data_IF_952347268098
#
_entry.id   IF_952347268098
#
_cell.length_a   1.000
_cell.length_b   1.000
_cell.length_c   1.000
_cell.angle_alpha   90.00
_cell.angle_beta   90.00
_cell.angle_gamma   90.00
#
_symmetry.space_group_name_H-M   'P 1'
#
loop_
_entity.id
_entity.type
_entity.pdbx_description
1 polymer ?
#
# COMPACT_ATOMS: atom_id res chain seq x y z
N UNK A 1 20.48 13.78 6.74
CA UNK A 1 20.06 14.04 6.91
C UNK A 1 19.19 14.27 7.41
N UNK A 2 18.98 14.41 6.96
CA UNK A 2 17.64 14.62 6.87
C UNK A 2 16.97 14.89 7.64
N UNK A 3 16.78 15.08 8.26
CA UNK A 3 15.90 14.75 8.34
C UNK A 3 14.78 15.13 7.90
N UNK A 4 14.25 15.06 7.40
CA UNK A 4 13.08 15.42 6.84
C UNK A 4 12.13 15.26 7.65
N UNK A 5 12.02 14.68 8.43
CA UNK A 5 11.48 14.26 9.24
C UNK A 5 11.45 15.33 10.21
N UNK A 6 11.66 16.23 10.60
CA UNK A 6 11.24 16.04 11.58
C UNK A 6 10.34 17.29 11.25
N UNK A 7 10.40 17.77 10.11
CA UNK A 7 9.14 18.45 10.49
C UNK A 7 8.36 18.28 10.49
N UNK A 8 7.87 17.61 11.69
CA UNK A 8 7.13 17.33 11.50
C UNK A 8 5.43 18.36 11.19
N UNK A 9 5.39 19.16 11.81
CA UNK A 9 4.47 19.77 11.02
C UNK A 9 3.96 19.43 9.80
N UNK A 10 4.74 19.15 8.98
CA UNK A 10 4.47 18.98 7.49
C UNK A 10 4.04 17.66 7.41
N UNK A 11 2.63 17.04 7.32
CA UNK A 11 2.52 15.60 7.36
C UNK A 11 3.03 15.20 5.70
N UNK A 12 3.50 13.79 6.26
CA UNK A 12 3.48 13.15 4.75
C UNK A 12 2.38 11.61 5.03
N UNK A 13 1.86 11.49 4.03
CA UNK A 13 1.04 10.80 4.25
C UNK A 13 1.32 9.61 3.19
N UNK A 14 1.04 8.24 3.84
CA UNK A 14 1.00 6.99 2.25
C UNK A 14 0.06 7.48 1.50
N UNK A 15 0.23 6.71 0.17
CA UNK A 15 -0.91 6.54 -0.92
C UNK A 15 -1.12 4.88 -1.20
N UNK A 16 -1.78 4.60 -1.75
CA UNK A 16 -1.74 3.01 -1.91
C UNK A 16 -2.45 3.24 -3.66
N UNK A 17 -2.91 4.60 -4.48
CA UNK A 17 -3.59 3.93 -5.10
C UNK A 17 -2.72 3.63 -6.55
N UNK A 18 -1.33 3.49 -6.20
CA UNK A 18 -0.63 2.80 -7.67
C UNK A 18 -1.06 1.15 -7.40
N UNK A 19 -1.49 0.78 -5.98
CA UNK A 19 -1.55 -0.59 -6.10
C UNK A 19 -3.25 -0.71 -6.36
N UNK A 20 -4.20 -0.01 -6.33
CA UNK A 20 -5.41 -0.35 -7.29
C UNK A 20 -5.42 -0.20 -8.47
N UNK A 21 -4.30 0.71 -8.97
CA UNK A 21 -4.32 0.83 -10.56
C UNK A 21 -3.57 -0.66 -10.91
N UNK A 22 -2.82 -0.93 -10.23
CA UNK A 22 -1.73 -2.18 -10.28
C UNK A 22 -2.90 -3.19 -10.45
N UNK A 23 -3.69 -3.41 -9.40
CA UNK A 23 -5.42 -4.57 -9.55
C UNK A 23 -5.87 -4.46 -10.90
N UNK A 24 -6.12 -3.12 -11.20
CA UNK A 24 -6.80 -2.87 -12.42
C UNK A 24 -6.45 -3.61 -13.64
N UNK A 25 -4.81 -3.45 -13.74
CA UNK A 25 -4.13 -3.60 -14.96
C UNK A 25 -3.94 -4.91 -14.99
N UNK A 26 -4.12 -5.98 -14.11
CA UNK A 26 -3.90 -7.37 -13.72
C UNK A 26 -5.49 -7.90 -13.92
N UNK A 27 -6.57 -6.76 -14.03
CA UNK A 27 -7.69 -7.82 -14.08
C UNK A 27 -8.13 -8.15 -12.76
N UNK A 28 -7.82 -7.88 -11.47
CA UNK A 28 -7.90 -8.10 -10.46
C UNK A 28 -8.90 -7.33 -9.69
N UNK A 29 -9.37 -8.02 -8.72
CA UNK A 29 -10.40 -7.45 -7.73
C UNK A 29 -9.36 -7.29 -6.06
N UNK A 30 -10.67 -6.35 -5.13
CA UNK A 30 -9.89 -6.28 -4.02
C UNK A 30 -9.88 -7.67 -3.35
N UNK A 31 -10.75 -8.36 -4.03
CA UNK A 31 -10.79 -9.43 -2.85
C UNK A 31 -9.86 -10.87 -3.55
N UNK A 32 -9.51 -10.45 -5.03
CA UNK A 32 -8.68 -11.34 -5.57
C UNK A 32 -7.14 -11.30 -4.92
N UNK A 33 -6.98 -10.03 -4.30
CA UNK A 33 -5.78 -9.86 -3.50
C UNK A 33 -6.13 -10.11 -2.11
N UNK A 34 -7.02 -10.53 -1.53
CA UNK A 34 -7.30 -10.73 -0.38
C UNK A 34 -6.64 -12.55 -0.33
N UNK A 35 -6.95 -13.57 -1.24
CA UNK A 35 -6.90 -14.52 -1.46
C UNK A 35 -5.20 -14.65 -1.73
N UNK A 36 -4.92 -14.05 -2.78
CA UNK A 36 -3.74 -13.77 -3.32
C UNK A 36 -2.12 -13.62 -2.23
N UNK A 37 -2.78 -12.71 -1.76
CA UNK A 37 -1.57 -11.90 -0.44
C UNK A 37 -1.88 -12.73 0.87
N UNK A 38 -3.08 -13.70 0.78
CA UNK A 38 -3.19 -14.21 2.77
C UNK A 38 -3.43 -13.02 3.70
N UNK A 39 -3.96 -11.91 3.20
CA UNK A 39 -4.95 -10.56 4.11
C UNK A 39 -6.12 -10.29 4.22
N UNK A 40 -6.52 -10.32 5.40
CA UNK A 40 -7.78 -9.87 5.33
C UNK A 40 -8.36 -8.65 5.40
N UNK A 41 -9.89 -9.14 5.49
CA UNK A 41 -10.64 -7.80 4.38
C UNK A 41 -10.14 -6.56 5.58
N UNK A 42 -10.35 -7.17 6.76
CA UNK A 42 -9.86 -5.85 7.60
C UNK A 42 -8.50 -4.80 6.95
N UNK A 43 -7.45 -5.72 6.95
CA UNK A 43 -6.45 -5.06 6.33
C UNK A 43 -6.98 -4.28 4.57
N UNK A 44 -7.52 -4.64 3.82
CA UNK A 44 -7.99 -4.81 2.84
C UNK A 44 -8.18 -2.62 2.85
N UNK A 45 -9.13 -3.14 4.17
CA UNK A 45 -9.97 -1.48 3.81
C UNK A 45 -8.82 -0.71 4.75
N UNK A 46 -8.25 -1.09 5.79
CA UNK A 46 -6.67 -0.30 5.92
C UNK A 46 -6.01 0.53 4.60
N UNK A 47 -5.63 -0.63 4.13
CA UNK A 47 -5.29 0.32 2.66
C UNK A 47 -5.80 0.99 1.68
N UNK A 48 -6.99 0.59 1.74
CA UNK A 48 -8.10 1.45 0.72
C UNK A 48 -8.66 2.77 1.94
N UNK A 49 -7.95 3.11 3.17
CA UNK A 49 -8.11 4.29 3.89
C UNK A 49 -6.84 5.26 3.89
N UNK A 50 -5.90 4.56 3.00
CA UNK A 50 -4.45 5.16 3.42
C UNK A 50 -3.72 4.79 5.05
N UNK A 51 -4.61 4.01 5.73
CA UNK A 51 -3.93 3.75 6.75
C UNK A 51 -2.50 2.59 7.11
N UNK A 52 -1.92 2.82 8.13
CA UNK A 52 -0.65 2.47 8.03
C UNK A 52 -1.14 1.01 8.23
N UNK A 53 -0.32 -0.09 7.31
CA UNK A 53 0.24 -1.59 7.61
C UNK A 53 1.13 -2.00 7.87
N UNK A 54 1.94 -3.27 8.40
CA UNK A 54 2.89 -3.39 8.80
C UNK A 54 3.90 -3.78 7.67
N UNK A 55 5.17 -3.67 7.39
CA UNK A 55 5.86 -3.94 6.22
C UNK A 55 5.09 -5.70 6.13
N UNK A 56 5.09 -6.39 6.82
CA UNK A 56 4.74 -7.75 6.41
C UNK A 56 3.40 -7.86 5.61
N UNK A 57 2.61 -7.33 5.91
CA UNK A 57 1.37 -6.99 4.84
C UNK A 57 1.86 -6.75 3.36
N UNK A 58 2.78 -5.35 3.50
CA UNK A 58 3.36 -5.18 2.16
C UNK A 58 3.64 -6.00 1.55
N UNK A 59 5.00 -6.66 1.97
CA UNK A 59 5.57 -7.31 1.86
C UNK A 59 4.72 -9.02 1.06
N UNK A 60 3.68 -9.36 1.20
CA UNK A 60 2.68 -10.00 1.30
C UNK A 60 2.24 -10.42 -0.14
N UNK A 61 1.90 -8.56 -0.25
CA UNK A 61 1.22 -7.76 -1.41
C UNK A 61 2.25 -8.10 -2.22
N UNK A 62 3.29 -7.52 -2.37
CA UNK A 62 4.71 -7.78 -3.28
C UNK A 62 4.88 -8.68 -3.62
N UNK A 63 4.59 -9.53 -3.14
CA UNK A 63 5.22 -11.20 -3.40
C UNK A 63 3.90 -11.72 -4.34
N UNK A 64 2.84 -11.63 -3.85
CA UNK A 64 1.68 -11.97 -4.72
C UNK A 64 1.20 -11.46 -5.44
N UNK A 65 1.81 -10.00 -6.24
CA UNK A 65 1.51 -9.10 -7.15
C UNK A 65 3.15 -9.55 -8.27
N UNK A 66 4.09 -9.76 -7.65
CA UNK A 66 5.33 -9.81 -8.14
C UNK A 66 6.18 -8.94 -8.17
N UNK A 67 5.65 -7.88 -7.19
CA UNK A 67 6.32 -6.19 -7.62
C UNK A 67 7.03 -5.75 -6.65
N UNK A 68 7.62 -4.60 -6.86
CA UNK A 68 8.08 -3.71 -5.48
C UNK A 68 7.28 -3.19 -4.88
N UNK A 69 7.72 -2.64 -3.61
CA UNK A 69 6.50 -1.55 -2.78
C UNK A 69 6.74 -0.28 -3.65
N UNK A 70 7.35 0.22 -4.80
CA UNK A 70 7.34 1.58 -5.19
C UNK A 70 6.34 1.58 -6.51
N UNK A 71 5.66 -0.07 -6.33
CA UNK A 71 4.36 -0.50 -7.33
C UNK A 71 3.39 -0.13 -6.65
N UNK A 72 2.91 0.02 -5.09
CA UNK A 72 1.83 -0.12 -5.23
C UNK A 72 1.90 1.07 -3.98
N UNK A 73 2.73 1.54 -3.31
CA UNK A 73 2.31 2.94 -2.82
C UNK A 73 3.44 4.26 -2.54
N UNK A 74 3.24 4.95 -2.36
CA UNK A 74 3.93 6.20 -2.59
C UNK A 74 3.60 7.08 -1.06
N UNK A 75 4.30 8.08 -1.03
CA UNK A 75 4.61 8.99 0.14
C UNK A 75 3.47 10.28 -0.37
N UNK A 76 3.13 10.78 -0.35
CA UNK A 76 2.33 12.27 -0.90
C UNK A 76 2.44 13.46 0.22
N UNK A 77 2.55 14.60 -0.08
CA UNK A 77 1.98 15.51 0.85
C UNK A 77 0.68 16.30 1.21
N UNK A 78 0.56 16.25 2.65
CA UNK A 78 -0.59 16.64 2.51
C UNK A 78 -0.89 18.31 2.57
#
# INVERSE_FOLDING_TARGET
MTPRDSNGGVGMKVSYKKLWKLLIDRDMKKRDLEKAAGISHYTINKLNHGDNVTTDVLGKICKALNCTMDDIMEFVDE
#
